data_IF_347635641703
#
_entry.id   IF_347635641703
#
_cell.length_a   1.000
_cell.length_b   1.000
_cell.length_c   1.000
_cell.angle_alpha   90.00
_cell.angle_beta   90.00
_cell.angle_gamma   90.00
#
_symmetry.space_group_name_H-M   'P 1'
#
loop_
_entity.id
_entity.type
_entity.pdbx_description
1 polymer ?
#
# COMPACT_ATOMS: atom_id res chain seq x y z
N UNK A 1 -24.11 -18.39 -12.76
CA UNK A 1 -23.59 -19.73 -13.14
C UNK A 1 -22.25 -19.34 -13.31
N UNK A 2 -21.71 -20.49 -12.33
CA UNK A 2 -19.98 -20.17 -11.68
C UNK A 2 -19.49 -21.31 -13.10
N UNK A 3 -18.54 -20.10 -13.61
CA UNK A 3 -17.78 -20.79 -14.82
C UNK A 3 -16.08 -21.05 -13.56
N UNK A 4 -15.73 -22.60 -14.05
CA UNK A 4 -14.77 -22.49 -13.42
C UNK A 4 -13.54 -22.07 -14.25
N UNK A 5 -12.41 -22.18 -13.14
CA UNK A 5 -10.93 -21.79 -13.34
C UNK A 5 -10.96 -21.84 -15.17
N UNK A 6 -11.27 -22.86 -15.72
CA UNK A 6 -10.58 -23.38 -17.22
C UNK A 6 -11.50 -22.58 -18.09
N UNK A 7 -13.25 -22.67 -17.64
CA UNK A 7 -13.76 -21.46 -17.87
C UNK A 7 -13.81 -20.26 -18.31
N UNK A 8 -13.41 -19.62 -17.30
CA UNK A 8 -12.86 -18.30 -17.30
C UNK A 8 -11.87 -18.32 -18.58
N UNK A 9 -10.80 -18.98 -18.30
CA UNK A 9 -9.48 -18.81 -19.13
C UNK A 9 -9.75 -18.98 -20.52
N UNK A 10 -10.42 -19.73 -20.92
CA UNK A 10 -11.36 -19.88 -22.43
C UNK A 10 -12.11 -18.95 -22.85
N UNK A 11 -13.00 -18.31 -22.07
CA UNK A 11 -13.61 -16.88 -22.59
C UNK A 11 -12.98 -16.42 -22.34
N UNK A 12 -11.83 -15.90 -21.76
CA UNK A 12 -11.25 -14.90 -22.40
C UNK A 12 -9.95 -14.85 -23.45
N UNK A 13 -9.48 -16.03 -23.88
CA UNK A 13 -8.53 -16.05 -24.54
C UNK A 13 -9.65 -15.79 -26.14
N UNK A 14 -10.52 -16.09 -26.30
CA UNK A 14 -11.72 -15.73 -27.34
C UNK A 14 -12.09 -14.65 -27.16
N UNK A 15 -12.26 -13.32 -25.93
CA UNK A 15 -12.31 -12.10 -26.17
C UNK A 15 -11.35 -11.43 -26.94
N UNK A 16 -10.00 -11.70 -26.02
CA UNK A 16 -8.97 -11.27 -26.42
C UNK A 16 -8.35 -11.76 -27.52
N UNK A 17 -8.69 -12.75 -28.31
CA UNK A 17 -8.63 -12.81 -29.89
C UNK A 17 -9.71 -12.13 -30.71
N UNK A 18 -10.99 -11.61 -30.00
CA UNK A 18 -11.88 -10.88 -31.05
C UNK A 18 -11.04 -9.50 -31.04
N UNK A 19 -10.68 -9.09 -29.98
CA UNK A 19 -10.55 -7.53 -29.40
C UNK A 19 -9.56 -7.41 -30.35
N UNK A 20 -8.23 -8.40 -30.59
CA UNK A 20 -6.81 -8.24 -31.45
C UNK A 20 -7.47 -8.33 -32.52
N UNK A 21 -8.51 -9.19 -33.23
CA UNK A 21 -8.54 -8.96 -34.66
C UNK A 21 -9.44 -8.05 -34.73
N UNK A 22 -10.36 -7.48 -33.82
CA UNK A 22 -11.21 -6.17 -34.47
C UNK A 22 -10.16 -5.04 -34.59
N UNK A 23 -9.07 -4.94 -33.98
CA UNK A 23 -7.87 -4.00 -33.87
C UNK A 23 -6.91 -3.72 -35.04
N UNK A 24 -6.90 -4.92 -35.54
CA UNK A 24 -6.11 -5.71 -36.51
C UNK A 24 -7.08 -5.21 -37.86
N UNK A 25 -8.33 -5.26 -38.53
CA UNK A 25 -8.97 -5.11 -39.20
C UNK A 25 -9.39 -3.15 -39.15
N UNK A 26 -9.30 -2.51 -38.33
CA UNK A 26 -9.28 -1.08 -38.12
C UNK A 26 -7.92 -0.42 -38.59
N UNK A 27 -6.45 -0.74 -38.10
CA UNK A 27 -5.54 -0.75 -38.05
C UNK A 27 -4.99 -0.17 -39.55
N UNK A 28 -5.69 -0.14 -40.56
CA UNK A 28 -5.11 -0.13 -42.23
C UNK A 28 -4.74 1.91 -42.23
N UNK A 29 -5.42 2.54 -41.54
CA UNK A 29 -5.29 3.83 -41.25
C UNK A 29 -5.48 4.41 -39.89
N UNK A 30 -4.15 5.22 -40.12
CA UNK A 30 -3.22 6.08 -38.70
C UNK A 30 -3.29 5.30 -37.99
N UNK A 31 -1.86 6.19 -37.77
CA UNK A 31 -0.59 5.66 -36.42
C UNK A 31 -1.91 6.10 -34.85
N UNK A 32 -2.50 7.12 -35.05
CA UNK A 32 -3.55 7.77 -34.32
C UNK A 32 -4.05 6.37 -33.19
N UNK A 33 -4.85 5.82 -34.26
CA UNK A 33 -5.88 5.19 -33.83
C UNK A 33 -5.08 3.66 -32.76
N UNK A 34 -3.98 2.91 -32.90
CA UNK A 34 -2.96 2.29 -32.58
C UNK A 34 -2.90 2.85 -31.09
N UNK A 35 -2.48 4.32 -31.09
CA UNK A 35 -1.94 4.65 -29.37
C UNK A 35 -3.50 4.63 -28.84
N UNK A 36 -4.65 5.25 -29.29
CA UNK A 36 -5.73 5.14 -28.44
C UNK A 36 -6.22 3.37 -28.19
N UNK A 37 -5.79 2.45 -28.48
CA UNK A 37 -6.71 1.47 -28.79
C UNK A 37 -5.25 0.98 -27.45
N UNK A 38 -4.09 1.49 -27.31
CA UNK A 38 -3.02 0.54 -26.06
C UNK A 38 -3.68 1.32 -25.00
N UNK A 39 -3.96 2.90 -24.84
CA UNK A 39 -4.21 3.60 -23.65
C UNK A 39 -6.03 3.02 -23.27
N UNK A 40 -6.42 2.28 -23.88
CA UNK A 40 -7.73 1.96 -23.98
C UNK A 40 -7.16 0.26 -23.12
N UNK A 41 -6.52 -0.39 -23.54
CA UNK A 41 -6.12 -1.87 -23.10
C UNK A 41 -5.51 -1.67 -22.06
N UNK A 42 -4.66 -0.87 -21.47
CA UNK A 42 -4.14 -0.40 -20.67
C UNK A 42 -5.58 0.01 -19.62
N UNK A 43 -6.12 0.65 -19.90
CA UNK A 43 -7.38 0.92 -18.70
C UNK A 43 -8.11 0.43 -17.86
N UNK A 44 -8.40 -0.99 -19.65
CA UNK A 44 -9.50 -2.22 -19.13
C UNK A 44 -8.61 -2.83 -18.25
N UNK A 45 -7.01 -3.11 -18.41
CA UNK A 45 -6.67 -4.11 -17.90
C UNK A 45 -6.44 -3.28 -16.21
N UNK A 46 -6.41 -2.00 -16.38
CA UNK A 46 -6.29 -1.32 -14.77
C UNK A 46 -7.38 -1.91 -14.31
N UNK A 47 -8.79 -1.50 -15.09
CA UNK A 47 -9.78 -1.96 -14.34
C UNK A 47 -10.17 -3.26 -14.08
N UNK A 48 -10.15 -4.21 -14.71
CA UNK A 48 -10.32 -5.43 -14.60
C UNK A 48 -8.76 -6.28 -13.68
N UNK A 49 -7.89 -5.93 -13.46
CA UNK A 49 -6.77 -5.97 -11.90
C UNK A 49 -7.47 -5.16 -10.75
N UNK A 50 -7.84 -4.41 -11.01
CA UNK A 50 -9.23 -3.76 -9.52
C UNK A 50 -9.61 -4.74 -8.90
N UNK A 51 -10.60 -5.46 -10.24
CA UNK A 51 -11.68 -6.45 -10.24
C UNK A 51 -11.29 -7.76 -9.69
N UNK A 52 -10.04 -7.97 -9.46
CA UNK A 52 -9.48 -9.67 -9.15
C UNK A 52 -8.72 -9.49 -8.19
N UNK A 53 -9.59 -9.66 -7.21
CA UNK A 53 -8.30 -10.14 -5.66
C UNK A 53 -7.96 -11.57 -5.99
N UNK A 54 -6.74 -11.24 -6.37
CA UNK A 54 -5.98 -12.86 -6.71
C UNK A 54 -4.19 -12.43 -6.39
N UNK A 55 -3.84 -13.25 -5.78
CA UNK A 55 -2.22 -12.59 -5.82
C UNK A 55 -1.49 -13.26 -6.80
N UNK A 56 -0.62 -12.45 -6.50
CA UNK A 56 0.52 -12.43 -7.37
C UNK A 56 0.22 -13.30 -8.65
N UNK A 57 -0.09 -12.64 -9.68
CA UNK A 57 0.31 -12.83 -10.87
C UNK A 57 0.70 -12.20 -11.87
N UNK A 58 2.05 -12.44 -12.58
CA UNK A 58 2.94 -12.16 -13.37
C UNK A 58 2.24 -11.92 -15.00
N UNK A 59 1.32 -11.36 -15.13
CA UNK A 59 1.08 -10.88 -16.63
C UNK A 59 2.14 -10.85 -17.27
N UNK A 60 2.53 -12.15 -18.13
CA UNK A 60 3.26 -11.99 -19.29
C UNK A 60 2.35 -11.93 -20.69
N UNK A 61 2.39 -10.56 -20.96
CA UNK A 61 1.18 -10.39 -22.22
C UNK A 61 2.37 -10.21 -23.26
N UNK A 62 2.45 -11.65 -24.44
CA UNK A 62 3.15 -11.54 -25.87
C UNK A 62 2.24 -11.26 -26.96
N UNK A 63 2.08 -9.82 -27.22
CA UNK A 63 1.71 -9.62 -28.41
C UNK A 63 2.61 -9.92 -29.84
N UNK A 64 1.64 -10.41 -30.62
CA UNK A 64 2.03 -10.71 -32.30
C UNK A 64 2.04 -9.58 -32.74
N UNK A 65 3.53 -8.93 -32.86
CA UNK A 65 3.31 -8.13 -33.65
C UNK A 65 4.85 -8.55 -34.81
N UNK A 66 4.77 -7.61 -36.19
CA UNK A 66 5.52 -7.78 -37.52
C UNK A 66 7.12 -7.68 -36.92
N UNK A 67 7.97 -8.36 -37.60
CA UNK A 67 9.45 -8.44 -37.24
C UNK A 67 10.22 -7.35 -37.31
N UNK A 68 9.59 -6.43 -37.71
CA UNK A 68 10.16 -5.01 -37.45
C UNK A 68 10.36 -4.33 -36.21
N UNK A 69 9.76 -4.56 -35.33
CA UNK A 69 9.53 -4.17 -34.20
C UNK A 69 10.48 -4.25 -32.75
N UNK A 70 11.42 -3.93 -32.17
CA UNK A 70 12.02 -4.15 -30.98
C UNK A 70 11.25 -3.68 -29.90
N UNK A 71 10.43 -5.25 -28.93
CA UNK A 71 10.12 -4.95 -27.93
C UNK A 71 10.83 -4.80 -26.85
N UNK A 72 10.30 -3.29 -26.35
CA UNK A 72 10.43 -3.20 -24.92
C UNK A 72 9.41 -3.88 -24.31
N UNK A 73 9.97 -5.33 -23.09
CA UNK A 73 9.01 -5.77 -22.35
C UNK A 73 8.33 -5.00 -21.43
N UNK A 74 7.28 -4.92 -21.61
CA UNK A 74 6.55 -3.89 -20.29
C UNK A 74 5.60 -4.95 -19.29
N UNK A 75 6.63 -5.49 -18.75
CA UNK A 75 6.62 -6.19 -17.38
C UNK A 75 5.85 -5.16 -16.64
N UNK A 76 4.30 -5.43 -16.49
CA UNK A 76 3.14 -4.57 -15.42
C UNK A 76 3.49 -5.87 -14.44
N UNK A 77 4.39 -4.90 -13.58
CA UNK A 77 4.59 -5.82 -11.92
C UNK A 77 3.32 -4.98 -11.42
N UNK A 78 1.95 -5.80 -10.93
CA UNK A 78 0.82 -5.62 -10.00
C UNK A 78 1.40 -6.24 -9.03
N UNK A 79 2.46 -4.98 -8.25
CA UNK A 79 2.78 -5.67 -6.64
C UNK A 79 1.52 -5.15 -5.77
N UNK A 80 -0.07 -6.44 -5.85
CA UNK A 80 -0.73 -6.18 -5.08
C UNK A 80 -0.09 -6.51 -3.82
N UNK A 81 -0.40 -5.23 -2.87
CA UNK A 81 0.04 -5.34 -1.17
C UNK A 81 -1.12 -6.43 -1.11
N UNK A 82 -0.62 -7.13 -0.31
CA UNK A 82 -1.96 -8.39 0.38
C UNK A 82 -2.75 -7.39 1.22
N UNK A 83 -3.73 -7.26 0.86
CA UNK A 83 -5.00 -6.75 1.57
C UNK A 83 -5.48 -7.68 2.32
N UNK A 84 -5.05 -7.68 3.66
CA UNK A 84 -5.67 -8.86 4.83
C UNK A 84 -6.47 -7.63 5.63
N UNK A 85 -7.87 -7.44 4.75
CA UNK A 85 -8.47 -7.03 5.22
C UNK A 85 -9.84 -7.00 5.25
N UNK A 86 -11.13 -7.46 6.27
CA UNK A 86 -12.19 -7.70 6.61
C UNK A 86 -12.99 -6.94 7.17
N UNK A 87 -14.63 -6.68 6.85
CA UNK A 87 -15.01 -6.00 7.17
C UNK A 87 -16.61 -6.73 7.04
N UNK A 88 -17.33 -6.57 8.19
CA UNK A 88 -18.51 -7.28 8.49
C UNK A 88 -19.65 -6.39 8.49
N UNK A 89 -20.34 -6.37 7.59
CA UNK A 89 -21.47 -5.28 7.86
C UNK A 89 -23.16 -5.61 8.25
N UNK A 90 -24.40 -4.83 9.03
CA UNK A 90 -25.12 -5.96 9.37
C UNK A 90 -26.00 -4.70 9.15
N UNK A 91 -27.51 -5.11 8.85
CA UNK A 91 -28.57 -4.69 8.67
C UNK A 91 -29.43 -3.90 9.61
N UNK A 92 -28.55 -4.00 10.80
CA UNK A 92 -29.43 -3.40 11.77
C UNK A 92 -28.21 -2.83 13.22
N UNK A 93 -28.96 -2.34 14.16
CA UNK A 93 -27.60 -1.93 14.96
C UNK A 93 -27.12 -2.92 16.25
N UNK A 94 -26.42 -3.02 16.49
CA UNK A 94 -25.65 -4.21 17.74
C UNK A 94 -25.61 -5.29 17.50
N UNK A 95 -24.82 -5.15 15.88
CA UNK A 95 -24.73 -6.22 14.89
C UNK A 95 -25.71 -7.28 14.64
N UNK A 96 -26.70 -6.97 14.59
CA UNK A 96 -27.96 -8.12 14.35
C UNK A 96 -28.55 -7.79 12.94
N UNK A 97 -29.40 -8.89 12.47
CA UNK A 97 -30.17 -8.53 10.91
C UNK A 97 -29.61 -9.65 10.37
N UNK A 98 -29.49 -9.08 8.78
CA UNK A 98 -28.97 -9.55 7.66
C UNK A 98 -27.46 -8.96 7.66
N UNK A 99 -26.51 -9.87 7.65
CA UNK A 99 -24.82 -9.72 7.78
C UNK A 99 -24.38 -10.02 6.24
N UNK A 100 -23.48 -9.29 5.89
CA UNK A 100 -22.20 -9.66 4.90
C UNK A 100 -21.18 -8.95 5.09
N UNK A 101 -20.22 -10.35 4.74
CA UNK A 101 -18.50 -9.69 4.99
C UNK A 101 -17.84 -9.57 3.27
N UNK A 102 -16.98 -8.20 3.54
CA UNK A 102 -16.34 -7.47 2.47
C UNK A 102 -14.94 -8.15 2.70
N UNK A 103 -14.22 -8.16 1.72
CA UNK A 103 -12.36 -8.29 1.80
C UNK A 103 -12.12 -7.00 0.67
N UNK A 104 -12.92 -6.39 -0.16
CA UNK A 104 -12.32 -5.60 -1.18
C UNK A 104 -13.71 -4.30 -1.09
N UNK A 105 -13.07 -3.54 -2.30
CA UNK A 105 -14.25 -2.09 -2.28
C UNK A 105 -15.23 -2.76 -2.90
N UNK A 106 -16.38 -1.91 -2.25
CA UNK A 106 -18.20 -2.03 -3.05
C UNK A 106 -17.86 -0.69 -3.69
N UNK A 107 -18.79 -0.02 -4.37
CA UNK A 107 -19.10 0.71 -4.91
C UNK A 107 -20.54 1.37 -4.52
N UNK A 108 -20.96 0.14 -4.19
CA UNK A 108 -22.76 0.17 -4.20
C UNK A 108 -22.76 -1.30 -3.20
N UNK A 109 -23.47 -0.97 -1.66
CA UNK A 109 -23.60 -2.15 -0.78
C UNK A 109 -25.01 -2.66 -1.44
N UNK A 110 -26.19 -1.98 -2.16
CA UNK A 110 -27.42 -2.82 -3.02
C UNK A 110 -28.59 -2.30 -1.81
N UNK A 111 -29.07 -3.36 -1.70
CA UNK A 111 -30.38 -3.61 -0.79
C UNK A 111 -30.75 -3.65 0.42
N UNK A 112 -28.70 -3.90 0.72
CA UNK A 112 -28.50 -3.83 2.27
C UNK A 112 -28.20 -2.40 2.64
N UNK A 113 -28.92 -1.99 4.03
CA UNK A 113 -28.81 -0.55 4.15
C UNK A 113 -27.36 -1.02 5.75
N UNK A 114 -26.66 -0.71 5.66
CA UNK A 114 -25.30 -1.65 6.39
C UNK A 114 -25.97 -0.68 7.97
N UNK A 115 -26.15 -0.89 8.98
CA UNK A 115 -26.45 -0.31 10.22
C UNK A 115 -25.39 -0.24 11.51
N UNK A 116 -24.60 -0.82 11.11
CA UNK A 116 -23.48 -1.65 12.30
C UNK A 116 -22.43 -2.56 11.61
N UNK A 117 -20.86 -2.51 11.73
CA UNK A 117 -19.82 -3.06 11.61
C UNK A 117 -18.94 -3.41 12.31
N UNK A 118 -18.48 -4.88 11.96
CA UNK A 118 -17.33 -4.99 12.60
C UNK A 118 -16.17 -5.11 11.62
N UNK A 119 -15.16 -4.23 11.98
CA UNK A 119 -13.79 -4.45 11.05
C UNK A 119 -13.11 -5.20 12.15
N UNK A 120 -12.70 -6.39 11.28
CA UNK A 120 -12.48 -7.89 11.79
C UNK A 120 -11.05 -7.82 11.48
N UNK A 121 -10.57 -7.13 10.40
CA UNK A 121 -8.82 -7.02 9.97
C UNK A 121 -8.91 -5.40 8.76
N UNK A 122 -7.51 -5.02 9.58
CA UNK A 122 -7.43 -3.60 8.46
C UNK A 122 -8.30 -1.82 8.73
N UNK A 123 -8.20 -1.67 7.90
CA UNK A 123 -8.93 -0.20 7.97
C UNK A 123 -9.73 0.03 6.99
N UNK A 124 -10.68 0.28 6.82
CA UNK A 124 -12.12 0.61 5.86
C UNK A 124 -12.35 2.25 5.65
N UNK A 125 -12.49 2.67 4.46
CA UNK A 125 -12.80 3.96 4.21
C UNK A 125 -14.62 3.90 3.66
N UNK A 126 -15.28 4.57 4.33
CA UNK A 126 -16.93 4.46 4.10
C UNK A 126 -17.35 5.49 3.47
N UNK A 127 -18.42 5.74 2.94
CA UNK A 127 -19.17 6.76 1.86
C UNK A 127 -20.38 6.46 2.43
N UNK A 128 -21.08 7.36 2.43
CA UNK A 128 -22.47 7.64 1.91
C UNK A 128 -23.35 8.08 1.08
N UNK A 129 -22.38 8.30 -0.02
CA UNK A 129 -22.80 8.13 -1.06
C UNK A 129 -21.85 6.32 -2.25
N UNK A 130 -23.02 6.22 -3.03
CA UNK A 130 -22.38 5.19 -4.03
C UNK A 130 -21.04 6.04 -4.75
N UNK A 131 -20.28 4.89 -5.71
CA UNK A 131 -19.30 5.08 -5.86
C UNK A 131 -17.94 5.86 -5.38
N UNK A 132 -17.99 5.85 -4.31
CA UNK A 132 -16.59 6.27 -3.53
C UNK A 132 -17.13 7.89 -3.35
N UNK A 133 -18.29 8.84 -3.41
CA UNK A 133 -18.30 10.03 -2.92
C UNK A 133 -18.96 10.18 -1.69
N UNK A 134 -19.36 11.71 -1.69
CA UNK A 134 -20.20 12.18 -0.58
C UNK A 134 -19.30 12.05 0.72
N UNK A 135 -19.72 11.93 1.60
CA UNK A 135 -18.86 11.99 3.20
C UNK A 135 -17.65 10.90 3.45
N UNK A 136 -16.80 11.05 3.99
CA UNK A 136 -16.39 9.99 4.39
C UNK A 136 -16.13 9.20 5.61
N UNK A 137 -16.26 8.31 6.35
CA UNK A 137 -16.06 8.06 7.89
C UNK A 137 -14.89 6.70 7.81
N UNK A 138 -13.69 6.96 8.06
CA UNK A 138 -12.46 6.13 8.62
C UNK A 138 -12.89 5.28 9.65
N UNK A 139 -12.57 3.54 9.59
CA UNK A 139 -12.94 3.07 10.25
C UNK A 139 -11.47 2.20 10.45
N UNK A 140 -11.18 1.99 11.74
CA UNK A 140 -10.02 1.07 12.01
C UNK A 140 -11.04 -0.45 12.57
N UNK A 141 -9.68 -1.60 13.00
CA UNK A 141 -9.64 -2.71 14.02
C UNK A 141 -10.80 -2.27 14.75
N UNK A 142 -12.15 -2.75 14.80
CA UNK A 142 -12.52 -3.01 16.12
C UNK A 142 -14.65 -3.44 15.84
N UNK A 143 -15.16 -2.50 16.65
CA UNK A 143 -16.84 -2.62 16.96
C UNK A 143 -17.46 -1.50 16.84
N UNK A 144 -18.55 -0.94 15.58
CA UNK A 144 -19.01 -0.18 15.43
C UNK A 144 -20.38 -0.50 15.60
N UNK A 145 -21.01 -0.66 16.83
CA UNK A 145 -22.48 -1.02 17.10
C UNK A 145 -23.34 -0.29 16.20
N UNK A 146 -23.49 1.05 15.82
CA UNK A 146 -24.19 1.72 15.51
C UNK A 146 -23.19 2.80 14.03
N UNK A 147 -24.22 3.79 13.65
CA UNK A 147 -23.79 5.00 12.69
C UNK A 147 -23.47 6.13 13.73
N UNK A 148 -23.23 6.35 14.53
CA UNK A 148 -22.89 7.25 15.46
C UNK A 148 -21.47 6.85 16.24
N UNK A 149 -21.38 5.60 16.58
CA UNK A 149 -19.90 5.21 16.68
C UNK A 149 -18.82 4.89 15.36
N UNK A 150 -19.52 4.87 14.37
CA UNK A 150 -18.59 5.35 12.93
C UNK A 150 -18.09 6.77 12.39
N UNK A 151 -18.89 7.59 13.25
CA UNK A 151 -18.98 9.33 13.02
C UNK A 151 -19.64 9.63 12.04
N UNK A 152 -21.00 9.13 11.78
CA UNK A 152 -21.67 8.90 10.97
C UNK A 152 -23.59 9.52 11.89
N UNK A 153 -23.80 10.79 11.27
CA UNK A 153 -24.44 11.52 12.37
C UNK A 153 -25.92 11.27 11.89
N UNK A 154 -26.33 10.60 10.66
CA UNK A 154 -27.84 9.55 10.34
C UNK A 154 -27.88 9.35 8.44
N UNK A 155 -26.75 9.50 7.51
CA UNK A 155 -26.53 9.20 6.21
C UNK A 155 -26.28 7.49 6.15
N UNK A 156 -27.06 6.83 5.71
CA UNK A 156 -27.10 5.41 4.95
C UNK A 156 -25.64 5.56 4.34
N UNK A 157 -24.85 4.32 5.07
CA UNK A 157 -23.34 4.18 4.00
C UNK A 157 -23.95 3.14 2.92
N UNK A 158 -23.05 4.11 1.63
CA UNK A 158 -23.62 3.20 0.57
C UNK A 158 -22.06 2.62 -0.26
N UNK A 159 -21.16 3.17 -0.20
CA UNK A 159 -19.70 2.61 -0.55
C UNK A 159 -18.96 2.09 -0.05
N UNK A 160 -17.84 1.06 0.09
CA UNK A 160 -16.65 0.96 1.05
C UNK A 160 -15.97 0.98 0.36
N UNK A 161 -14.28 1.21 1.08
CA UNK A 161 -13.07 0.65 0.16
C UNK A 161 -12.01 0.38 1.61
N UNK A 162 -11.30 -0.89 1.01
CA UNK A 162 -10.13 -1.05 2.24
C UNK A 162 -9.42 -0.09 1.85
N UNK A 163 -8.87 0.48 2.93
CA UNK A 163 -7.37 1.77 3.65
C UNK A 163 -6.47 0.41 3.39
N UNK A 164 -5.24 0.90 2.35
CA UNK A 164 -3.73 0.21 2.20
C UNK A 164 -3.21 0.23 3.65
N UNK A 165 -2.83 -1.07 4.22
CA UNK A 165 -1.59 -0.60 5.03
C UNK A 165 -0.83 -0.02 4.71
N UNK A 166 -0.15 1.85 5.48
CA UNK A 166 1.20 2.14 5.75
C UNK A 166 2.37 1.93 6.42
N UNK A 167 3.45 1.53 6.12
CA UNK A 167 4.29 1.29 6.89
C UNK A 167 5.23 3.11 6.91
N UNK A 168 4.73 3.76 6.07
CA UNK A 168 5.45 5.14 6.54
C UNK A 168 5.31 5.69 7.93
N UNK A 169 6.51 6.19 8.29
CA UNK A 169 6.18 6.98 9.06
C UNK A 169 5.03 8.08 9.04
N UNK A 170 4.24 8.69 10.30
CA UNK A 170 3.48 9.57 9.52
C UNK A 170 4.34 11.28 9.49
N UNK A 171 3.61 11.69 8.33
CA UNK A 171 4.43 13.44 8.59
C UNK A 171 3.69 14.18 7.82
N UNK A 172 3.23 15.22 8.08
CA UNK A 172 2.38 16.62 6.84
C UNK A 172 2.45 17.92 7.28
N UNK A 173 2.81 18.29 6.46
CA UNK A 173 3.29 19.87 6.72
C UNK A 173 1.85 20.49 6.13
N UNK A 174 1.39 21.60 6.99
CA UNK A 174 0.28 22.56 6.72
C UNK A 174 0.77 23.95 6.92
N UNK A 175 0.15 24.53 6.01
CA UNK A 175 0.34 26.31 5.68
C UNK A 175 -0.43 26.94 5.72
N UNK A 176 -0.41 28.29 6.35
CA UNK A 176 -0.77 29.23 6.36
C UNK A 176 -1.38 30.31 5.52
N UNK A 177 -1.35 29.57 3.77
CA UNK A 177 -1.51 30.52 2.68
C UNK A 177 -1.65 29.01 1.31
N UNK A 178 -2.02 29.44 0.75
CA UNK A 178 -2.32 28.37 -0.75
C UNK A 178 -0.65 28.61 -1.12
N UNK A 179 -0.96 27.18 -2.21
CA UNK A 179 0.43 26.88 -2.78
C UNK A 179 1.66 26.58 -1.96
N UNK A 180 1.35 26.17 -0.76
CA UNK A 180 2.63 25.96 0.36
C UNK A 180 3.63 27.56 0.73
N UNK A 181 3.01 28.24 0.78
CA UNK A 181 3.27 29.55 1.16
C UNK A 181 3.18 30.02 2.75
N UNK A 182 3.69 30.87 3.35
CA UNK A 182 3.11 31.15 4.35
C UNK A 182 4.06 30.65 6.01
N UNK A 183 3.76 30.48 6.48
CA UNK A 183 3.87 29.91 8.25
C UNK A 183 3.58 28.64 7.93
N UNK A 184 5.08 27.47 8.16
CA UNK A 184 4.39 26.19 8.20
C UNK A 184 4.70 25.16 9.31
N UNK A 185 3.67 24.51 9.73
CA UNK A 185 3.90 23.61 10.85
C UNK A 185 3.77 22.19 10.55
N UNK A 186 4.41 21.22 10.52
CA UNK A 186 4.68 19.96 10.80
C UNK A 186 4.22 19.25 11.56
N UNK A 187 3.55 18.09 11.49
CA UNK A 187 3.12 17.49 12.78
C UNK A 187 3.52 16.20 12.13
N UNK A 188 3.41 15.32 13.36
CA UNK A 188 4.21 13.54 13.26
C UNK A 188 3.38 13.15 14.13
N UNK A 189 1.61 13.34 14.79
CA UNK A 189 1.65 12.74 15.80
C UNK A 189 -0.18 13.72 15.78
N UNK A 190 -1.19 13.08 16.50
CA UNK A 190 -2.11 13.18 16.78
C UNK A 190 -2.68 15.23 17.48
N UNK A 191 -2.81 16.23 16.34
CA UNK A 191 -3.23 17.36 17.01
C UNK A 191 -4.76 17.58 17.34
N UNK A 192 -5.41 17.56 18.57
CA UNK A 192 -6.48 17.91 19.16
C UNK A 192 -7.55 19.45 18.41
N UNK A 193 -6.60 20.60 18.14
CA UNK A 193 -6.56 21.44 17.71
C UNK A 193 -6.00 22.35 17.21
N UNK A 194 -5.94 22.87 16.28
CA UNK A 194 -5.09 23.71 15.86
C UNK A 194 -4.40 24.99 15.54
N UNK A 195 -5.22 25.24 17.13
CA UNK A 195 -4.29 26.97 17.85
C UNK A 195 -4.33 28.05 17.48
N UNK A 196 -5.42 28.25 16.49
CA UNK A 196 -5.59 29.37 15.33
C UNK A 196 -4.97 29.46 14.42
N UNK A 197 -4.51 28.25 14.04
CA UNK A 197 -4.07 27.87 12.85
C UNK A 197 -4.44 27.81 11.45
N UNK A 198 -4.97 28.47 10.51
CA UNK A 198 -5.79 28.78 10.02
C UNK A 198 -4.94 27.93 8.64
N UNK A 199 -5.16 26.31 7.97
CA UNK A 199 -4.48 26.01 7.02
C UNK A 199 -5.53 26.05 5.56
N UNK A 200 -4.48 26.74 4.52
CA UNK A 200 -4.98 27.49 3.36
C UNK A 200 -4.37 26.01 2.38
N UNK A 201 -3.47 25.40 2.45
CA UNK A 201 -2.84 24.43 1.64
C UNK A 201 -1.84 23.22 2.78
N UNK A 202 -1.86 22.09 2.19
CA UNK A 202 -0.93 20.92 2.62
C UNK A 202 -0.07 20.20 1.69
N UNK A 203 0.98 19.33 2.65
CA UNK A 203 1.31 18.49 1.90
C UNK A 203 1.48 16.94 2.60
N UNK A 204 0.75 16.15 2.46
CA UNK A 204 1.34 14.94 3.28
C UNK A 204 2.85 14.08 2.71
N UNK A 205 3.96 14.58 3.65
CA UNK A 205 4.80 13.69 3.05
C UNK A 205 5.39 12.38 3.34
N UNK A 206 4.64 11.79 4.60
CA UNK A 206 4.88 10.13 4.22
C UNK A 206 3.08 10.20 5.11
N UNK A 207 3.34 8.73 5.05
CA UNK A 207 1.55 8.21 6.28
C UNK A 207 0.23 8.55 5.44
N UNK A 208 -0.70 8.25 6.28
CA UNK A 208 -2.24 7.93 6.55
C UNK A 208 -2.27 9.22 7.13
N UNK A 209 -3.10 10.43 6.77
CA UNK A 209 -3.95 10.96 8.19
C UNK A 209 -5.25 11.67 7.82
N UNK A 210 -6.13 10.93 9.15
CA UNK A 210 -7.65 11.51 8.77
C UNK A 210 -7.43 13.11 9.44
N UNK A 211 -8.25 13.82 8.72
CA UNK A 211 -8.33 15.43 9.50
C UNK A 211 -10.10 15.36 9.56
N UNK A 212 -9.89 16.53 10.31
CA UNK A 212 -11.55 16.47 11.07
C UNK A 212 -11.83 18.03 10.99
N UNK A 213 -13.18 18.05 10.52
CA UNK A 213 -13.76 19.53 10.60
C UNK A 213 -13.97 20.26 12.04
N UNK A 214 -14.04 19.79 12.65
CA UNK A 214 -13.82 20.24 14.33
C UNK A 214 -12.44 19.55 15.26
N UNK A 215 -12.26 20.22 16.32
CA UNK A 215 -11.49 19.85 17.23
C UNK A 215 -11.49 18.68 17.95
N UNK A 216 -10.96 18.38 18.42
CA UNK A 216 -10.86 16.35 19.53
C UNK A 216 -11.39 15.70 18.57
N UNK A 217 -11.11 15.70 17.32
CA UNK A 217 -11.76 14.10 16.20
C UNK A 217 -13.06 14.37 16.17
N UNK A 218 -13.52 15.32 15.93
CA UNK A 218 -15.37 15.73 15.82
C UNK A 218 -15.30 16.48 14.28
N UNK A 219 -16.35 15.74 13.80
CA UNK A 219 -17.36 16.38 12.85
C UNK A 219 -17.08 15.27 11.27
N UNK A 220 -17.18 16.20 10.11
CA UNK A 220 -16.85 15.15 9.10
C UNK A 220 -15.63 15.18 8.84
N UNK A 221 -15.09 13.85 8.73
CA UNK A 221 -13.71 13.41 8.37
C UNK A 221 -13.37 13.19 7.08
N UNK A 222 -11.94 13.39 6.47
CA UNK A 222 -11.24 13.47 5.46
C UNK A 222 -9.99 12.27 5.22
N UNK A 223 -9.95 11.13 4.73
CA UNK A 223 -8.62 10.55 4.65
C UNK A 223 -7.53 11.30 3.98
N UNK A 224 -6.64 11.64 4.46
CA UNK A 224 -5.84 12.06 3.25
C UNK A 224 -4.37 11.00 2.93
N UNK A 225 -4.30 11.00 1.57
CA UNK A 225 -2.49 10.38 1.54
C UNK A 225 -1.77 10.76 1.11
N UNK A 226 -0.36 10.58 0.35
CA UNK A 226 1.02 11.20 0.91
C UNK A 226 0.40 11.72 -0.81
N UNK A 227 0.64 12.99 -1.06
CA UNK A 227 0.60 14.29 -1.97
C UNK A 227 0.58 15.53 -1.87
N UNK A 228 0.17 16.52 -2.44
CA UNK A 228 0.49 18.00 -2.31
C UNK A 228 -1.41 18.36 -2.96
N UNK A 229 -1.76 19.29 -1.45
CA UNK A 229 -2.93 19.91 -1.45
C UNK A 229 -2.43 21.64 -1.98
N UNK A 230 -2.66 22.35 -2.65
CA UNK A 230 -2.19 23.34 -2.88
C UNK A 230 -2.94 24.78 -2.64
N UNK A 231 -4.78 24.13 -2.72
CA UNK A 231 -5.45 24.76 -2.25
C UNK A 231 -6.78 23.86 -1.14
N UNK A 232 -6.45 24.37 0.38
CA UNK A 232 -7.48 23.15 0.43
C UNK A 232 -8.47 23.25 0.74
N UNK A 233 -9.22 24.73 0.17
CA UNK A 233 -10.94 24.91 0.04
C UNK A 233 -11.57 24.44 -0.59
N UNK A 234 -10.45 24.37 -1.80
CA UNK A 234 -11.06 23.79 -3.39
C UNK A 234 -11.20 22.58 -2.98
N UNK A 235 -10.22 21.60 -2.55
CA UNK A 235 -9.66 20.30 -2.30
C UNK A 235 -11.11 19.61 -1.26
N UNK A 236 -11.30 20.37 -0.25
CA UNK A 236 -12.43 19.85 0.85
C UNK A 236 -13.36 20.55 0.95
N UNK A 237 -13.57 21.59 0.60
CA UNK A 237 -14.99 22.40 0.95
C UNK A 237 -14.90 22.85 2.23
N UNK A 238 -13.90 22.79 2.76
CA UNK A 238 -13.89 23.36 4.32
C UNK A 238 -13.07 24.41 4.27
N UNK A 239 -13.47 25.50 5.18
CA UNK A 239 -12.59 26.61 5.38
C UNK A 239 -11.43 26.27 6.07
N UNK A 240 -10.99 25.58 7.28
CA UNK A 240 -10.19 25.20 7.93
C UNK A 240 -10.06 23.75 8.41
N UNK A 241 -9.15 22.88 8.82
CA UNK A 241 -8.83 21.55 9.58
C UNK A 241 -9.52 22.15 10.79
N UNK A 242 -9.98 21.63 11.58
CA UNK A 242 -10.39 21.23 13.05
C UNK A 242 -9.58 20.68 13.89
N UNK A 243 -8.90 19.43 13.99
CA UNK A 243 -8.09 18.92 13.75
C UNK A 243 -7.85 17.33 13.35
N UNK A 244 -6.37 16.96 13.40
CA UNK A 244 -5.78 15.84 12.67
C UNK A 244 -5.17 14.54 13.32
N UNK A 245 -4.89 13.13 12.95
CA UNK A 245 -4.11 12.64 13.53
C UNK A 245 -3.62 11.71 12.50
N UNK A 246 -2.64 10.72 12.52
CA UNK A 246 -2.29 9.65 11.58
C UNK A 246 -3.29 8.60 11.87
N UNK A 247 -3.83 7.96 10.89
CA UNK A 247 -4.29 6.97 10.70
C UNK A 247 -3.63 5.50 11.53
N UNK A 248 -4.25 5.29 12.64
CA UNK A 248 -3.79 4.08 13.70
C UNK A 248 -3.97 2.66 12.74
N UNK A 249 -3.21 2.59 12.48
CA UNK A 249 -3.13 0.55 12.03
C UNK A 249 -2.42 0.09 12.56
N UNK A 250 -3.21 -1.23 13.21
CA UNK A 250 -2.15 -1.86 14.33
C UNK A 250 -1.50 -2.36 13.73
N UNK A 251 -0.17 -2.56 14.74
CA UNK A 251 1.25 -3.18 14.69
C UNK A 251 1.08 -4.74 13.82
N UNK A 252 1.50 -5.22 12.60
CA UNK A 252 1.37 -6.21 12.86
C UNK A 252 2.58 -7.20 12.53
N UNK A 253 2.57 -8.52 12.11
CA UNK A 253 4.00 -9.21 11.50
C UNK A 253 3.47 -9.09 10.14
N UNK A 254 4.74 -8.71 9.43
CA UNK A 254 5.08 -9.14 7.85
C UNK A 254 6.10 -10.24 7.48
N UNK A 255 5.56 -10.59 6.66
CA UNK A 255 6.84 -11.72 5.47
C UNK A 255 7.46 -10.52 4.65
N UNK A 256 8.71 -10.63 4.94
CA UNK A 256 9.23 -9.08 3.49
C UNK A 256 9.96 -10.61 2.39
N UNK A 257 9.15 -10.75 1.23
CA UNK A 257 10.06 -11.37 0.15
C UNK A 257 10.80 -11.16 -0.29
N UNK A 258 11.92 -11.67 -1.10
CA UNK A 258 12.83 -11.46 -2.57
C UNK A 258 11.70 -11.34 -3.53
N UNK A 259 11.67 -9.80 -4.54
CA UNK A 259 10.67 -10.25 -5.68
C UNK A 259 11.14 -11.07 -6.51
N UNK A 260 12.77 -11.67 -7.08
CA UNK A 260 13.78 -12.29 -7.89
C UNK A 260 13.12 -14.14 -7.27
N UNK A 261 12.96 -14.23 -6.00
CA UNK A 261 13.28 -15.83 -5.91
C UNK A 261 11.82 -16.27 -5.27
N UNK A 262 11.29 -14.91 -5.02
CA UNK A 262 10.01 -15.68 -4.14
C UNK A 262 10.26 -16.20 -2.77
N UNK A 263 11.41 -15.88 -2.27
CA UNK A 263 12.02 -16.71 -0.50
C UNK A 263 11.89 -15.28 0.15
N UNK A 264 11.87 -16.15 1.02
CA UNK A 264 11.24 -14.63 2.81
C UNK A 264 12.73 -14.57 2.84
N UNK A 265 12.64 -13.16 3.10
CA UNK A 265 13.40 -13.15 4.33
C UNK A 265 13.59 -13.55 5.66
N UNK A 266 14.98 -14.54 6.17
CA UNK A 266 14.79 -14.83 7.61
C UNK A 266 16.49 -14.57 8.17
N UNK A 267 15.64 -14.56 9.68
CA UNK A 267 16.71 -14.14 10.82
C UNK A 267 17.66 -15.49 11.07
N UNK A 268 18.28 -15.32 11.05
CA UNK A 268 19.71 -16.91 11.16
C UNK A 268 19.58 -16.42 13.34
N UNK A 269 19.25 -16.94 14.08
CA UNK A 269 19.64 -17.14 15.57
C UNK A 269 21.17 -17.50 15.48
N UNK A 270 22.19 -16.63 16.19
CA UNK A 270 23.82 -16.43 16.37
C UNK A 270 23.40 -16.97 17.84
N UNK A 271 24.16 -17.25 17.91
CA UNK A 271 24.97 -18.01 19.75
C UNK A 271 25.76 -17.46 20.65
N UNK A 272 26.33 -16.30 19.34
CA UNK A 272 27.09 -15.14 20.13
C UNK A 272 26.30 -13.68 19.58
N UNK A 273 26.17 -13.15 21.00
CA UNK A 273 25.11 -11.64 20.83
C UNK A 273 25.93 -10.57 20.80
N UNK A 274 27.73 -11.03 20.29
CA UNK A 274 28.37 -9.67 19.72
C UNK A 274 28.48 -9.54 18.79
N UNK A 275 28.08 -10.76 17.70
CA UNK A 275 28.21 -10.36 16.28
C UNK A 275 26.99 -10.40 15.56
N UNK A 276 27.08 -9.88 14.03
CA UNK A 276 25.82 -9.47 13.76
C UNK A 276 25.09 -10.73 12.90
N UNK A 277 24.46 -11.13 13.59
CA UNK A 277 22.91 -11.89 12.68
C UNK A 277 22.62 -12.62 11.44
N UNK A 278 23.35 -13.26 10.32
CA UNK A 278 23.15 -13.71 9.42
C UNK A 278 21.80 -13.40 9.00
N UNK A 279 21.55 -12.91 7.64
CA UNK A 279 20.14 -12.89 7.24
C UNK A 279 19.91 -13.79 5.93
N UNK A 280 18.71 -14.68 5.61
CA UNK A 280 19.41 -15.50 4.91
C UNK A 280 17.77 -15.51 3.91
N UNK A 281 17.77 -16.21 2.56
CA UNK A 281 16.59 -15.80 2.09
C UNK A 281 16.46 -17.89 2.15
N UNK A 282 14.93 -17.94 2.36
CA UNK A 282 14.71 -19.20 2.69
C UNK A 282 13.15 -19.39 2.05
N UNK A 283 12.87 -20.54 1.64
CA UNK A 283 11.22 -20.97 0.91
C UNK A 283 10.26 -19.99 2.34
N UNK A 284 8.80 -19.52 1.68
CA UNK A 284 8.24 -19.00 2.64
C UNK A 284 7.30 -19.92 3.41
N UNK A 285 7.39 -19.33 4.60
CA UNK A 285 7.01 -20.77 5.59
C UNK A 285 6.14 -19.57 6.49
N UNK A 286 4.99 -19.36 6.69
CA UNK A 286 3.90 -18.49 7.87
C UNK A 286 4.15 -19.07 9.05
N UNK A 287 4.44 -20.58 9.55
CA UNK A 287 4.66 -20.62 10.29
C UNK A 287 5.91 -20.22 11.43
N UNK A 288 6.74 -19.95 10.27
CA UNK A 288 8.47 -19.78 11.07
C UNK A 288 8.21 -18.21 11.95
N UNK A 289 8.61 -18.02 13.17
CA UNK A 289 8.62 -16.83 13.54
C UNK A 289 10.04 -16.24 13.31
N UNK A 290 11.25 -16.67 12.59
CA UNK A 290 12.59 -16.51 12.07
C UNK A 290 12.04 -15.77 10.66
N UNK A 291 10.93 -15.36 10.23
CA UNK A 291 10.45 -15.19 8.70
C UNK A 291 9.35 -13.94 9.01
N UNK A 292 9.11 -13.74 10.76
CA UNK A 292 8.27 -12.45 11.01
C UNK A 292 9.22 -11.32 11.19
N UNK A 293 8.87 -10.51 10.57
CA UNK A 293 9.19 -8.76 10.52
C UNK A 293 8.47 -7.75 11.43
N UNK A 294 8.99 -7.20 12.36
CA UNK A 294 7.75 -6.07 12.51
C UNK A 294 8.52 -4.39 12.19
N UNK A 295 7.57 -3.73 10.89
CA UNK A 295 8.07 -2.11 10.77
C UNK A 295 7.40 -1.26 11.96
N UNK A 296 8.50 -0.71 12.44
CA UNK A 296 7.95 0.68 13.71
C UNK A 296 9.19 1.23 13.46
N UNK A 297 9.26 2.82 13.42
CA UNK A 297 10.09 3.88 13.77
C UNK A 297 11.46 4.08 12.56
N UNK A 298 10.81 3.61 11.55
CA UNK A 298 11.46 3.10 10.63
C UNK A 298 12.47 1.87 10.86
N UNK A 299 12.03 1.01 11.83
CA UNK A 299 13.27 -0.08 11.74
C UNK A 299 12.56 -1.50 11.88
N UNK A 300 13.11 -2.53 10.67
CA UNK A 300 12.94 -3.20 10.12
C UNK A 300 13.23 -4.43 11.55
N UNK A 301 12.18 -5.14 12.38
CA UNK A 301 12.77 -5.82 13.49
C UNK A 301 12.42 -7.24 13.38
N UNK A 302 13.30 -8.05 13.39
CA UNK A 302 12.76 -9.57 13.85
C UNK A 302 12.04 -9.65 14.74
N UNK A 303 11.10 -10.81 14.58
CA UNK A 303 10.34 -11.28 16.06
C UNK A 303 11.00 -11.96 16.45
N UNK A 304 12.11 -12.60 16.14
CA UNK A 304 12.83 -13.46 16.67
C UNK A 304 14.03 -12.70 17.44
N UNK A 305 14.79 -12.55 18.65
CA UNK A 305 15.71 -12.17 19.23
C UNK A 305 15.50 -10.83 19.63
N UNK A 306 16.24 -9.30 19.85
CA UNK A 306 16.38 -8.16 19.88
C UNK A 306 16.93 -7.24 18.31
N UNK A 307 17.18 -7.83 17.46
CA UNK A 307 18.18 -6.96 16.48
C UNK A 307 16.81 -6.70 15.20
N UNK A 308 17.48 -5.64 14.68
CA UNK A 308 16.89 -5.14 13.39
C UNK A 308 17.42 -4.55 12.18
N UNK A 309 17.27 -4.73 10.90
CA UNK A 309 18.12 -4.65 9.66
C UNK A 309 19.33 -3.64 10.03
N UNK A 310 20.44 -3.73 9.62
CA UNK A 310 21.48 -2.62 9.73
C UNK A 310 22.23 -2.65 8.73
N UNK A 311 22.58 -1.49 8.10
CA UNK A 311 24.30 -1.52 7.61
C UNK A 311 25.21 -1.90 8.11
N UNK A 312 25.78 -2.70 7.79
CA UNK A 312 27.05 -2.87 8.68
C UNK A 312 28.42 -2.05 9.00
N UNK A 313 28.51 -1.49 9.63
CA UNK A 313 29.77 0.09 9.57
C UNK A 313 29.46 1.41 9.20
N UNK A 314 27.76 1.22 9.45
CA UNK A 314 27.64 2.68 8.97
C UNK A 314 27.87 3.54 8.02
N UNK A 315 27.84 2.77 6.77
CA UNK A 315 28.57 3.74 5.58
C UNK A 315 27.68 3.70 4.11
N UNK A 316 26.89 4.33 3.39
CA UNK A 316 26.07 4.47 2.69
C UNK A 316 26.89 3.86 1.52
N UNK A 317 27.25 3.02 0.95
CA UNK A 317 28.32 2.38 -0.65
C UNK A 317 27.54 1.24 -0.63
N UNK A 318 27.53 1.29 -2.21
CA UNK A 318 27.54 0.48 -3.08
C UNK A 318 28.40 -0.84 -2.41
N UNK A 319 27.35 -1.95 -2.15
CA UNK A 319 28.29 -2.94 -1.64
C UNK A 319 28.64 -3.27 -0.53
N UNK A 320 27.67 -2.46 0.39
CA UNK A 320 27.83 -2.05 1.95
C UNK A 320 27.10 -3.86 2.14
N UNK A 321 27.37 -3.65 3.45
CA UNK A 321 26.38 -5.52 4.16
C UNK A 321 25.60 -5.00 4.83
N UNK A 322 24.72 -5.74 4.72
CA UNK A 322 23.42 -5.81 5.54
C UNK A 322 22.77 -6.55 6.24
N UNK A 323 23.34 -6.57 7.72
CA UNK A 323 22.64 -7.34 8.69
C UNK A 323 21.99 -7.45 9.53
N UNK A 324 21.25 -8.78 10.45
CA UNK A 324 20.78 -7.93 11.85
C UNK A 324 21.65 -7.82 13.02
N UNK A 325 21.20 -6.56 13.03
CA UNK A 325 21.91 -6.01 14.83
C UNK A 325 21.01 -5.53 16.00
N UNK A 326 21.87 -5.60 16.89
CA UNK A 326 20.69 -5.04 18.08
C UNK A 326 20.29 -3.58 17.81
N UNK A 327 19.45 -3.58 18.35
CA UNK A 327 18.68 -2.32 18.15
C UNK A 327 19.38 -1.15 19.23
N UNK A 328 19.79 -0.22 18.47
CA UNK A 328 20.12 1.18 18.94
C UNK A 328 19.70 2.48 18.51
N UNK A 329 18.72 2.13 17.30
CA UNK A 329 18.01 3.61 17.03
C UNK A 329 18.62 4.34 15.91
N UNK A 330 19.90 4.24 15.54
CA UNK A 330 20.97 5.18 14.97
C UNK A 330 20.40 4.96 13.21
N UNK A 331 20.34 5.94 12.54
CA UNK A 331 20.26 6.55 11.37
C UNK A 331 20.48 4.99 10.27
N UNK A 332 21.45 4.17 10.33
CA UNK A 332 21.88 2.73 9.94
C UNK A 332 21.16 1.59 10.29
N UNK A 333 20.04 2.01 11.06
CA UNK A 333 19.20 0.87 11.01
C UNK A 333 17.48 1.59 10.67
N UNK A 334 17.68 2.55 10.13
CA UNK A 334 16.82 3.27 9.52
C UNK A 334 16.43 3.16 7.73
N UNK A 335 15.09 2.72 7.83
CA UNK A 335 14.76 2.01 6.57
C UNK A 335 13.53 2.78 6.08
N UNK A 336 13.12 2.79 4.97
CA UNK A 336 12.28 3.40 4.28
C UNK A 336 11.54 2.34 2.97
N UNK A 337 10.44 1.50 3.35
CA UNK A 337 9.34 0.76 2.80
C UNK A 337 8.80 1.81 1.47
N UNK A 338 9.59 1.99 0.70
CA UNK A 338 9.01 2.40 -0.13
C UNK A 338 7.87 1.87 -1.57
N UNK A 339 6.60 2.91 -1.78
CA UNK A 339 5.79 2.45 -2.81
C UNK A 339 5.73 1.16 -4.00
N UNK A 340 6.86 1.63 -4.59
CA UNK A 340 7.66 0.80 -5.56
C UNK A 340 8.23 -0.78 -5.44
N UNK A 341 7.96 -1.15 -3.76
CA UNK A 341 8.62 -2.28 -3.74
C UNK A 341 10.16 -2.42 -3.22
N UNK A 342 10.84 -1.13 -3.33
CA UNK A 342 11.99 -1.47 -2.62
C UNK A 342 12.31 -0.55 -1.49
N UNK A 343 13.49 -1.08 -0.90
CA UNK A 343 13.41 -0.50 0.68
C UNK A 343 15.13 -0.03 0.99
N UNK A 344 14.79 1.42 0.94
CA UNK A 344 16.48 2.34 0.98
C UNK A 344 16.70 2.39 2.38
N UNK A 345 17.87 2.63 2.66
CA UNK A 345 18.18 2.94 3.73
C UNK A 345 18.06 4.60 3.91
N UNK A 346 17.86 4.77 5.48
CA UNK A 346 17.97 6.36 5.47
C UNK A 346 19.26 7.15 5.75
N UNK A 347 20.40 6.57 5.36
CA UNK A 347 21.43 7.22 4.99
C UNK A 347 21.55 7.57 3.84
N UNK A 348 21.40 7.19 2.88
CA UNK A 348 20.89 7.37 1.54
C UNK A 348 19.56 6.95 0.68
N UNK A 349 18.83 7.83 0.50
CA UNK A 349 17.42 6.83 -0.56
C UNK A 349 17.94 7.00 -1.76
N UNK A 350 19.16 6.95 -2.52
CA UNK A 350 19.40 7.13 -3.63
C UNK A 350 19.99 4.94 -3.75
N UNK A 351 20.18 4.54 -3.10
CA UNK A 351 20.38 3.12 -2.61
C UNK A 351 18.99 2.49 -2.07
N UNK A 352 19.54 1.02 -2.31
CA UNK A 352 18.08 0.09 -2.12
C UNK A 352 18.80 -0.78 -1.50
N UNK A 353 18.11 -2.08 -1.38
CA UNK A 353 18.49 -3.05 -0.20
C UNK A 353 18.31 -4.04 -1.59
N UNK A 354 18.97 -5.43 -1.84
CA UNK A 354 19.46 -5.89 -2.49
C UNK A 354 20.09 -6.94 -2.34
N UNK A 355 19.71 -8.12 -3.12
CA UNK A 355 20.45 -9.53 -2.94
C UNK A 355 21.87 -9.76 -3.94
N UNK A 356 22.94 -9.25 -3.34
CA UNK A 356 24.18 -9.29 -4.04
C UNK A 356 24.38 -10.32 -5.35
N UNK A 357 23.77 -11.79 -5.51
CA UNK A 357 23.15 -12.35 -6.55
C UNK A 357 24.72 -13.15 -6.94
N UNK A 358 24.90 -13.89 -7.73
CA UNK A 358 26.28 -14.63 -8.78
C UNK A 358 26.63 -15.69 -7.62
N UNK A 359 27.67 -16.13 -8.19
CA UNK A 359 28.21 -18.16 -7.87
C UNK A 359 29.34 -17.35 -7.19
N UNK A 360 29.15 -18.30 -5.53
CA UNK A 360 30.22 -17.96 -4.58
C UNK A 360 29.85 -17.87 -3.34
N UNK A 361 29.83 -17.40 -2.19
CA UNK A 361 29.97 -18.15 -0.70
C UNK A 361 29.28 -17.18 -0.40
N UNK A 362 29.10 -15.68 -0.58
CA UNK A 362 28.29 -14.17 -0.55
C UNK A 362 26.89 -14.39 -1.12
N UNK A 363 26.88 -14.88 -2.23
CA UNK A 363 25.58 -14.86 -3.38
C UNK A 363 24.23 -14.73 -2.44
N UNK A 364 23.79 -14.92 -1.38
CA UNK A 364 22.99 -14.79 -0.42
C UNK A 364 22.82 -13.40 0.28
N UNK A 365 23.82 -13.40 0.35
CA UNK A 365 23.78 -11.46 1.08
C UNK A 365 23.36 -10.54 0.57
N UNK A 366 22.87 -9.78 1.98
CA UNK A 366 22.43 -8.48 1.60
C UNK A 366 23.01 -7.58 1.49
N UNK A 367 22.84 -6.78 0.72
CA UNK A 367 23.92 -5.73 0.36
C UNK A 367 22.90 -4.29 -0.33
N UNK A 368 23.73 -2.89 0.04
CA UNK A 368 22.93 -1.64 -0.68
C UNK A 368 23.26 -1.90 -2.33
N UNK A 369 22.66 -1.44 -3.14
CA UNK A 369 23.18 -1.11 -4.22
C UNK A 369 22.36 0.02 -5.01
N UNK A 370 23.18 0.63 -6.11
CA UNK A 370 22.42 1.54 -6.70
C UNK A 370 20.92 0.88 -7.50
N UNK A 371 19.81 1.83 -7.91
CA UNK A 371 18.51 1.29 -8.22
C UNK A 371 19.20 1.16 -9.88
N UNK A 372 18.45 -0.35 -10.25
CA UNK A 372 18.48 -0.72 -11.31
C UNK A 372 17.03 -1.26 -11.48
N UNK A 373 16.06 -0.58 -12.33
CA UNK A 373 14.68 -0.49 -12.46
C UNK A 373 14.83 -2.30 -13.27
N UNK A 374 15.41 -2.93 -13.94
CA UNK A 374 15.11 -4.41 -14.74
C UNK A 374 15.92 -5.29 -13.72
N UNK A 375 16.07 -5.02 -12.34
CA UNK A 375 17.17 -6.01 -11.28
C UNK A 375 15.76 -6.36 -10.57
N UNK A 376 14.90 -7.52 -10.54
CA UNK A 376 13.42 -8.04 -9.58
C UNK A 376 14.23 -8.18 -8.30
N UNK A 377 15.99 -8.30 -7.93
CA UNK A 377 16.39 -8.94 -6.71
C UNK A 377 16.27 -7.35 -5.97
N UNK A 378 16.43 -5.96 -6.29
CA UNK A 378 16.31 -5.06 -5.16
C UNK A 378 14.65 -5.12 -4.82
N UNK A 379 13.55 -5.39 -5.53
CA UNK A 379 12.58 -5.41 -5.23
C UNK A 379 11.59 -6.82 -3.99
N UNK A 380 11.02 -6.03 -3.00
CA UNK A 380 10.73 -7.05 -2.11
C UNK A 380 8.81 -6.68 -1.87
N UNK A 381 8.65 -8.09 -1.70
CA UNK A 381 7.05 -7.84 -1.17
C UNK A 381 6.70 -7.87 0.01
N UNK A 382 5.84 -7.31 0.41
CA UNK A 382 5.64 -6.96 2.09
C UNK A 382 4.10 -7.59 2.34
N UNK A 383 3.88 -8.90 2.76
CA UNK A 383 2.97 -9.48 2.92
C UNK A 383 2.52 -9.19 4.66
N UNK A 384 1.79 -8.68 5.18
CA UNK A 384 1.32 -8.78 6.10
C UNK A 384 0.67 -9.75 6.35
N UNK A 385 0.93 -10.52 7.78
CA UNK A 385 0.02 -11.63 8.38
C UNK A 385 -0.51 -12.06 9.61
#
# INVERSE_FOLDING_TARGET
MFLSRDGVFRVMSVVFYFATHSILHLGQKSHVITALSFTCLLCFIHIFLSCLSFSNSVLNVTLPLRPDFRVYNLIVVLRLFCFCVQLRVYSKPGFAGESREFGTEVADCGGLIPMSFRVILGSWLLYDEKDYCGNQFVLGEGFYPDLTSCGCMTTAIKSLKPIPYSFSEPSISLFSLSSFEGLETVADSPMETMDNFFTQSLKVNSGLWVVYEFGQFRGCQMLLQMGEYPCWGEYSSWDTIGSLQPLRQRRTYMQVRNGALGMALTAERTSDPLSPAKLLLRPADRSLDTQHWIYSQALLKSKVGKGCLSVIGGKASVGARVALWEEHGRIHQRWRLNKNGTISPHLDFNLVLDRRGGSGIDKDHLILSELCTDKASQYWDIEVL
#
